data_IF_436497211868
#
_entry.id   IF_436497211868
#
_cell.length_a   1.000
_cell.length_b   1.000
_cell.length_c   1.000
_cell.angle_alpha   90.00
_cell.angle_beta   90.00
_cell.angle_gamma   90.00
#
_symmetry.space_group_name_H-M   'P 1'
#
loop_
_entity.id
_entity.type
_entity.pdbx_description
1 polymer ?
#
# COMPACT_ATOMS: atom_id res chain seq x y z
N UNK A 1 7.92 28.35 33.44
CA UNK A 1 6.54 27.26 33.14
C UNK A 1 5.88 27.91 32.15
N UNK A 2 5.77 29.09 31.12
CA UNK A 2 4.81 29.87 30.38
C UNK A 2 5.09 29.74 28.99
N UNK A 3 6.62 29.43 29.09
CA UNK A 3 7.59 29.99 27.62
C UNK A 3 7.22 28.57 26.70
N UNK A 4 7.22 27.30 27.27
CA UNK A 4 7.52 25.85 27.00
C UNK A 4 6.17 25.57 26.32
N UNK A 5 4.95 26.39 27.12
CA UNK A 5 3.65 26.12 26.57
C UNK A 5 3.34 27.09 25.42
N UNK A 6 3.91 28.34 24.88
CA UNK A 6 3.80 29.09 23.82
C UNK A 6 4.94 28.71 22.83
N UNK A 7 6.03 27.49 23.17
CA UNK A 7 6.64 27.08 22.15
C UNK A 7 5.87 25.98 21.31
N UNK A 8 5.07 24.97 22.65
CA UNK A 8 4.37 23.82 22.04
C UNK A 8 3.09 24.56 21.26
N UNK A 9 2.39 25.59 21.11
CA UNK A 9 1.50 25.70 20.37
C UNK A 9 1.85 26.32 19.31
N UNK A 10 3.05 27.13 19.37
CA UNK A 10 3.72 27.72 17.70
C UNK A 10 4.04 26.75 17.05
N UNK A 11 4.09 24.88 17.46
CA UNK A 11 4.81 24.33 16.83
C UNK A 11 3.99 23.28 16.04
N UNK A 12 2.52 22.93 16.44
CA UNK A 12 1.08 22.85 16.26
C UNK A 12 0.42 23.83 14.77
N UNK A 13 0.88 24.96 14.98
CA UNK A 13 0.24 25.53 13.46
C UNK A 13 0.76 25.71 12.44
N UNK A 14 2.38 25.33 12.04
CA UNK A 14 3.03 25.52 11.44
C UNK A 14 3.25 23.97 10.42
N UNK A 15 2.66 22.84 10.73
CA UNK A 15 2.56 22.16 9.82
C UNK A 15 1.55 21.96 8.84
N UNK A 16 2.68 22.35 7.48
CA UNK A 16 1.93 21.78 6.01
C UNK A 16 0.57 21.00 5.84
N UNK A 17 -0.30 21.39 5.66
CA UNK A 17 -1.34 20.33 4.77
C UNK A 17 -1.10 19.77 3.92
N UNK A 18 -0.15 17.87 4.22
CA UNK A 18 0.25 16.95 3.42
C UNK A 18 -1.34 16.46 3.34
N UNK A 19 -1.52 16.12 1.37
CA UNK A 19 -2.52 15.62 1.22
C UNK A 19 -1.87 13.96 1.30
N UNK A 20 -2.95 13.44 2.40
CA UNK A 20 -2.41 12.05 2.62
C UNK A 20 -3.36 11.15 0.91
N UNK A 21 -2.32 10.43 0.69
CA UNK A 21 -2.61 9.37 -0.38
C UNK A 21 -2.66 7.85 0.45
N UNK A 22 -3.43 7.11 0.30
CA UNK A 22 -3.35 6.04 -0.02
C UNK A 22 -1.82 4.80 -0.82
N UNK A 23 -1.69 4.05 -0.06
CA UNK A 23 0.24 3.97 -0.42
C UNK A 23 -0.13 2.15 -0.78
N UNK A 24 0.96 1.66 -1.66
CA UNK A 24 0.87 0.27 -1.67
C UNK A 24 1.35 -0.66 -0.15
N UNK A 25 0.26 -1.45 -0.13
CA UNK A 25 0.55 -2.93 0.89
C UNK A 25 2.26 -3.64 0.71
N UNK A 26 2.85 -3.30 1.25
CA UNK A 26 4.02 -4.71 0.89
C UNK A 26 3.97 -5.82 2.15
N UNK A 27 4.13 -6.44 2.34
CA UNK A 27 4.12 -8.36 2.77
C UNK A 27 5.77 -8.11 2.77
N UNK A 28 6.48 -8.37 3.65
CA UNK A 28 7.80 -9.22 3.22
C UNK A 28 7.24 -10.90 4.00
N UNK A 29 8.04 -11.87 2.65
CA UNK A 29 8.34 -12.96 2.70
C UNK A 29 9.14 -13.69 4.19
N UNK A 30 8.82 -14.40 4.29
CA UNK A 30 9.56 -15.16 5.30
C UNK A 30 10.40 -16.23 4.56
N UNK A 31 10.53 -17.83 5.29
CA UNK A 31 10.73 -18.80 4.58
C UNK A 31 9.55 -19.24 3.87
N UNK A 32 9.84 -20.40 2.68
CA UNK A 32 9.13 -21.16 1.90
C UNK A 32 9.29 -21.14 0.44
N UNK A 33 7.96 -21.92 0.12
CA UNK A 33 8.70 -22.18 -1.44
C UNK A 33 8.89 -20.84 -2.69
N UNK A 34 8.10 -19.83 -1.72
CA UNK A 34 7.88 -18.62 -2.68
C UNK A 34 9.19 -17.42 -2.05
N UNK A 35 10.26 -17.66 -1.77
CA UNK A 35 11.62 -17.15 -0.59
C UNK A 35 12.21 -16.73 -2.27
N UNK A 36 12.34 -15.64 -2.32
CA UNK A 36 12.95 -14.62 -3.31
C UNK A 36 12.27 -14.28 -4.59
N UNK A 37 11.10 -14.55 -4.19
CA UNK A 37 9.80 -14.65 -5.27
C UNK A 37 9.34 -13.44 -5.01
N UNK A 38 8.64 -12.20 -5.80
CA UNK A 38 7.98 -11.00 -5.84
C UNK A 38 6.42 -11.53 -6.48
N UNK A 39 5.39 -11.13 -6.11
CA UNK A 39 4.22 -11.26 -6.89
C UNK A 39 3.92 -9.55 -6.32
N UNK A 40 2.90 -9.17 -7.41
CA UNK A 40 2.44 -7.88 -7.36
C UNK A 40 1.20 -7.89 -7.56
N UNK A 41 0.04 -7.49 -6.71
CA UNK A 41 -1.22 -7.73 -6.87
C UNK A 41 -1.97 -6.38 -7.37
N UNK A 42 -2.87 -6.39 -8.35
CA UNK A 42 -3.11 -4.63 -8.67
C UNK A 42 -4.95 -4.96 -8.01
N UNK A 43 -4.81 -4.38 -6.74
CA UNK A 43 -6.48 -4.09 -6.46
C UNK A 43 -7.39 -3.06 -7.21
N UNK A 44 -7.88 -2.84 -7.96
CA UNK A 44 -8.81 -1.85 -8.29
C UNK A 44 -9.51 -2.60 -9.54
N UNK A 45 -10.75 -3.78 -8.87
CA UNK A 45 -11.58 -3.76 -9.50
C UNK A 45 -12.50 -3.63 -9.40
N UNK A 46 -13.82 -3.21 -10.24
CA UNK A 46 -15.06 -3.08 -9.75
C UNK A 46 -15.86 -4.08 -9.35
N UNK A 47 -15.81 -5.52 -9.71
CA UNK A 47 -16.68 -6.55 -9.41
C UNK A 47 -16.70 -7.01 -8.19
N UNK A 48 -15.21 -7.34 -7.76
CA UNK A 48 -15.16 -8.86 -6.96
C UNK A 48 -14.26 -7.88 -5.25
N UNK A 49 -14.51 -6.98 -5.58
CA UNK A 49 -14.12 -5.62 -4.12
C UNK A 49 -12.55 -6.38 -4.03
N UNK A 50 -11.07 -6.84 -4.93
CA UNK A 50 -10.19 -7.05 -5.14
C UNK A 50 -9.54 -6.37 -3.75
N UNK A 51 -9.56 -4.55 -3.35
CA UNK A 51 -9.26 -4.41 -2.44
C UNK A 51 -9.48 -4.42 -1.06
N UNK A 52 -10.12 -5.56 -0.92
CA UNK A 52 -10.03 -6.96 0.48
C UNK A 52 -9.59 -7.72 0.31
N UNK A 53 -9.52 -8.79 -0.80
CA UNK A 53 -9.46 -9.82 -1.28
C UNK A 53 -7.88 -10.26 -1.54
N UNK A 54 -7.32 -9.09 -2.20
CA UNK A 54 -5.95 -9.07 -2.92
C UNK A 54 -5.22 -9.07 -1.62
N UNK A 55 -5.01 -8.20 -0.82
CA UNK A 55 -4.40 -8.39 0.88
C UNK A 55 -4.67 -8.92 1.62
N UNK A 56 -5.77 -9.60 1.98
CA UNK A 56 -5.59 -11.28 2.70
C UNK A 56 -5.08 -11.97 1.92
N UNK A 57 -5.06 -12.45 0.51
CA UNK A 57 -4.61 -13.50 0.00
C UNK A 57 -2.76 -13.33 -0.02
N UNK A 58 -2.31 -12.10 -0.37
CA UNK A 58 -1.08 -11.41 -0.15
C UNK A 58 -0.27 -11.80 1.26
N UNK A 59 -1.47 -11.34 2.30
CA UNK A 59 -0.47 -11.95 3.36
C UNK A 59 -0.22 -13.22 3.80
N UNK A 60 -1.46 -13.85 3.30
CA UNK A 60 -1.96 -15.63 3.37
C UNK A 60 -0.23 -15.87 2.43
N UNK A 61 0.23 -15.76 1.14
CA UNK A 61 1.27 -15.71 0.97
C UNK A 61 2.75 -15.59 1.36
N UNK A 62 2.68 -14.33 2.13
CA UNK A 62 3.79 -14.03 2.16
C UNK A 62 4.22 -14.71 3.42
N UNK A 63 3.37 -14.82 3.98
CA UNK A 63 3.15 -15.39 5.77
C UNK A 63 3.38 -17.14 5.48
N UNK A 64 3.03 -18.11 5.01
CA UNK A 64 2.68 -18.93 5.12
C UNK A 64 3.87 -19.77 3.98
N UNK A 65 4.05 -18.62 2.54
CA UNK A 65 4.73 -19.56 1.88
C UNK A 65 5.73 -18.42 1.24
N UNK A 66 6.19 -17.32 2.28
CA UNK A 66 7.62 -16.94 1.74
C UNK A 66 7.45 -15.67 0.40
N UNK A 67 6.46 -15.54 -0.40
CA UNK A 67 6.40 -14.52 -1.11
C UNK A 67 6.72 -13.26 -0.79
N UNK A 68 7.74 -12.26 -1.00
CA UNK A 68 7.39 -10.97 -1.29
C UNK A 68 6.48 -10.25 -2.15
N UNK A 69 5.06 -9.84 -1.09
CA UNK A 69 3.85 -9.14 -2.00
C UNK A 69 3.60 -7.93 -1.71
N UNK A 70 3.11 -7.17 -3.37
CA UNK A 70 2.90 -6.03 -3.07
C UNK A 70 1.61 -5.64 -3.63
N UNK A 71 0.74 -5.09 -2.87
CA UNK A 71 -0.44 -4.73 -3.50
C UNK A 71 -0.63 -3.27 -3.41
N UNK A 72 -1.03 -2.94 -5.24
CA UNK A 72 -1.46 -1.75 -5.39
C UNK A 72 -2.57 -1.23 -5.44
N UNK A 73 -3.16 -0.49 -5.17
CA UNK A 73 -4.46 0.05 -5.21
C UNK A 73 -5.05 0.93 -6.43
N UNK A 74 -6.18 1.12 -7.29
CA UNK A 74 -6.25 2.52 -7.71
C UNK A 74 -7.33 3.61 -6.60
N UNK A 75 -6.38 4.49 -7.35
CA UNK A 75 -6.98 5.51 -6.57
C UNK A 75 -7.67 6.89 -7.20
N UNK A 76 -8.51 7.33 -6.63
CA UNK A 76 -9.09 8.91 -7.21
C UNK A 76 -8.22 9.86 -7.18
N UNK A 77 -8.91 10.68 -7.82
CA UNK A 77 -8.10 12.35 -7.77
C UNK A 77 -7.77 12.88 -6.78
N UNK A 78 -7.93 12.31 -4.92
CA UNK A 78 -8.05 12.72 -3.92
C UNK A 78 -6.98 11.83 -2.98
N UNK A 79 -6.35 10.70 -3.50
CA UNK A 79 -5.74 9.73 -3.29
C UNK A 79 -6.46 8.88 -2.57
N UNK A 80 -7.88 8.59 -2.77
CA UNK A 80 -8.55 7.54 -1.90
C UNK A 80 -8.53 6.16 -2.91
N UNK A 81 -8.38 4.80 -2.16
CA UNK A 81 -8.72 3.70 -2.74
C UNK A 81 -10.43 3.84 -3.12
N UNK A 82 -10.69 3.89 -4.22
CA UNK A 82 -11.50 3.41 -5.23
C UNK A 82 -11.69 2.42 -6.02
N UNK A 83 -12.62 1.52 -6.07
CA UNK A 83 -12.68 0.18 -7.56
C UNK A 83 -12.63 1.00 -8.47
N UNK A 84 -12.20 0.23 -9.69
CA UNK A 84 -11.85 0.06 -10.90
C UNK A 84 -11.57 1.85 -11.52
N UNK A 85 -10.36 2.04 -10.64
CA UNK A 85 -9.94 3.20 -10.81
C UNK A 85 -8.44 2.85 -12.13
N UNK A 86 -8.31 3.22 -13.45
CA UNK A 86 -7.01 3.26 -13.78
C UNK A 86 -6.13 3.93 -13.08
N UNK A 87 -5.88 4.97 -12.49
CA UNK A 87 -5.10 4.95 -11.69
C UNK A 87 -4.30 4.64 -10.40
N UNK A 88 -3.11 3.65 -10.68
CA UNK A 88 -2.86 2.71 -9.53
C UNK A 88 -1.52 3.11 -9.65
N UNK A 89 -0.78 4.25 -8.31
CA UNK A 89 0.53 3.85 -8.20
C UNK A 89 1.11 3.12 -7.87
N UNK A 90 2.87 3.19 -7.93
CA UNK A 90 3.27 1.72 -8.09
C UNK A 90 3.76 0.86 -8.64
N UNK A 91 3.04 1.26 -10.17
CA UNK A 91 3.19 0.09 -11.10
C UNK A 91 4.59 0.15 -11.15
N UNK A 92 5.70 0.34 -10.93
CA UNK A 92 7.16 0.24 -11.83
C UNK A 92 7.87 -1.21 -10.38
N UNK A 93 7.13 -1.46 -9.54
CA UNK A 93 7.19 -2.72 -8.80
C UNK A 93 7.32 -4.50 -10.03
N UNK A 94 6.47 -4.12 -10.66
CA UNK A 94 6.06 -5.15 -11.79
C UNK A 94 7.48 -5.45 -12.96
N UNK A 95 8.51 -4.00 -12.21
CA UNK A 95 9.26 -4.55 -13.53
C UNK A 95 10.86 -5.46 -12.89
N UNK A 96 10.24 -6.10 -11.11
CA UNK A 96 11.21 -6.69 -10.28
C UNK A 96 9.95 -7.84 -10.47
N UNK A 97 8.70 -8.10 -10.15
CA UNK A 97 7.53 -8.60 -10.30
C UNK A 97 8.03 -10.23 -10.98
N UNK A 98 8.12 -11.74 -10.10
CA UNK A 98 8.13 -12.80 -10.69
C UNK A 98 6.44 -13.18 -11.20
N UNK A 99 5.18 -12.28 -10.64
CA UNK A 99 4.08 -12.72 -11.09
C UNK A 99 3.17 -11.29 -11.02
N UNK A 100 2.49 -11.37 -11.97
CA UNK A 100 1.65 -10.41 -11.49
C UNK A 100 -0.32 -10.99 -11.46
N UNK A 101 -0.79 -10.36 -10.61
CA UNK A 101 -2.06 -10.87 -9.88
C UNK A 101 -3.36 -9.92 -10.42
#
# INVERSE_FOLDING_TARGET
MNSVRYLLVALCLGTPLVKVSAAPLIYEGSDGAGRGKHIVFIASDHEYKSEETLPALARILARHHGFKCSVLFGLNNKGEIVPGQSNVPGMEALGSADLMV
#
